data_IF_134095588233
#
_entry.id   IF_134095588233
#
_cell.length_a   1.000
_cell.length_b   1.000
_cell.length_c   1.000
_cell.angle_alpha   90.00
_cell.angle_beta   90.00
_cell.angle_gamma   90.00
#
_symmetry.space_group_name_H-M   'P 1'
#
loop_
_entity.id
_entity.type
_entity.pdbx_description
1 polymer ?
#
# COMPACT_ATOMS: atom_id res chain seq x y z
N UNK A 1 37.23 -40.61 -14.15
CA UNK A 1 36.18 -40.81 -13.92
C UNK A 1 35.32 -40.32 -11.98
N UNK A 2 35.05 -38.96 -12.60
CA UNK A 2 34.09 -38.50 -11.20
C UNK A 2 32.73 -37.99 -11.87
N UNK A 3 31.90 -38.83 -12.08
CA UNK A 3 30.37 -38.49 -12.52
C UNK A 3 29.77 -37.46 -11.73
N UNK A 4 29.66 -36.24 -12.30
CA UNK A 4 28.56 -35.34 -11.96
C UNK A 4 27.88 -35.24 -11.76
N UNK A 5 26.59 -35.33 -10.67
CA UNK A 5 25.56 -35.15 -10.36
C UNK A 5 24.87 -34.07 -10.93
N UNK A 6 24.50 -33.58 -12.07
CA UNK A 6 23.72 -32.16 -12.76
C UNK A 6 22.10 -32.29 -11.74
N UNK A 7 23.06 -31.07 -10.64
CA UNK A 7 21.63 -30.43 -10.45
C UNK A 7 20.85 -29.36 -11.17
N UNK A 8 19.41 -29.82 -11.27
CA UNK A 8 18.43 -29.00 -11.89
C UNK A 8 18.71 -27.93 -11.22
N UNK A 9 19.17 -26.82 -11.52
CA UNK A 9 18.83 -25.37 -11.52
C UNK A 9 17.34 -25.31 -12.02
N UNK A 10 16.69 -25.09 -10.99
CA UNK A 10 15.19 -24.79 -11.53
C UNK A 10 15.50 -22.84 -11.07
N UNK A 11 15.61 -22.36 -11.92
CA UNK A 11 15.00 -21.05 -12.04
C UNK A 11 13.53 -20.67 -10.52
N UNK A 12 14.23 -20.17 -9.07
CA UNK A 12 13.24 -20.90 -8.61
C UNK A 12 12.11 -19.50 -8.76
N UNK A 13 10.82 -20.21 -9.02
CA UNK A 13 9.77 -19.32 -9.29
C UNK A 13 9.00 -19.10 -7.88
N UNK A 14 8.33 -17.50 -8.16
CA UNK A 14 7.85 -17.14 -6.70
C UNK A 14 7.05 -18.36 -6.24
N UNK A 15 6.51 -17.95 -4.94
CA UNK A 15 5.50 -18.71 -4.32
C UNK A 15 3.94 -18.38 -5.31
N UNK A 16 4.37 -16.76 -5.04
CA UNK A 16 2.63 -16.05 -5.43
C UNK A 16 3.01 -16.21 -7.28
N UNK A 17 4.15 -16.48 -7.94
CA UNK A 17 3.55 -16.26 -9.48
C UNK A 17 3.41 -18.01 -9.55
N UNK A 18 4.14 -18.80 -8.62
CA UNK A 18 3.23 -20.00 -8.87
C UNK A 18 1.71 -20.60 -8.32
N UNK A 19 1.13 -19.60 -7.13
CA UNK A 19 0.17 -19.84 -7.07
C UNK A 19 -0.84 -18.87 -8.19
N UNK A 20 -0.54 -17.80 -9.11
CA UNK A 20 -1.18 -17.32 -10.18
C UNK A 20 -1.24 -17.97 -11.24
N UNK A 21 0.16 -18.76 -11.66
CA UNK A 21 -0.09 -19.97 -12.59
C UNK A 21 -1.29 -20.92 -12.52
N UNK A 22 -1.46 -21.28 -11.52
CA UNK A 22 -2.20 -22.69 -10.72
C UNK A 22 -4.15 -22.21 -10.88
N UNK A 23 -3.75 -20.85 -10.61
CA UNK A 23 -5.19 -20.50 -9.89
C UNK A 23 -6.18 -20.23 -11.49
N UNK A 24 -6.08 -20.29 -13.04
CA UNK A 24 -7.12 -20.62 -13.75
C UNK A 24 -7.17 -22.27 -13.52
N UNK A 25 -6.74 -23.18 -12.94
CA UNK A 25 -7.25 -24.29 -12.74
C UNK A 25 -8.10 -25.10 -11.95
N UNK A 26 -7.82 -23.62 -10.60
CA UNK A 26 -8.22 -24.27 -9.02
C UNK A 26 -9.86 -23.69 -9.25
N UNK A 27 -10.30 -25.16 -8.49
CA UNK A 27 -12.00 -24.90 -7.75
C UNK A 27 -12.51 -23.88 -7.11
N UNK A 28 -13.54 -23.82 -7.17
CA UNK A 28 -14.13 -22.57 -6.21
C UNK A 28 -13.52 -22.75 -4.76
N UNK A 29 -13.66 -23.89 -4.16
CA UNK A 29 -13.23 -23.60 -3.00
C UNK A 29 -11.40 -23.58 -2.85
N UNK A 30 -10.65 -24.07 -3.42
CA UNK A 30 -9.25 -23.99 -4.21
C UNK A 30 -8.95 -22.87 -4.34
N UNK A 31 -9.55 -22.01 -4.98
CA UNK A 31 -9.42 -19.98 -5.06
C UNK A 31 -9.72 -19.63 -4.04
N UNK A 32 -10.74 -19.97 -3.21
CA UNK A 32 -10.87 -19.19 -1.76
C UNK A 32 -9.43 -19.23 -0.78
N UNK A 33 -9.09 -20.74 -0.90
CA UNK A 33 -7.78 -20.69 -0.68
C UNK A 33 -6.63 -19.79 -0.57
N UNK A 34 -6.57 -19.69 -1.86
CA UNK A 34 -5.69 -19.30 -2.36
C UNK A 34 -5.73 -17.27 -2.53
N UNK A 35 -6.71 -16.74 -2.66
CA UNK A 35 -6.92 -15.58 -2.18
C UNK A 35 -6.46 -15.22 -1.24
N UNK A 36 -6.77 -15.96 -0.26
CA UNK A 36 -6.36 -15.81 1.43
C UNK A 36 -4.83 -15.83 1.74
N UNK A 37 -4.28 -17.04 1.12
CA UNK A 37 -2.99 -16.97 0.87
C UNK A 37 -2.22 -15.30 -0.03
N UNK A 38 -2.42 -15.54 -1.00
CA UNK A 38 -2.55 -14.30 -2.07
C UNK A 38 -2.64 -12.84 -1.46
N UNK A 39 -3.29 -12.76 -0.20
CA UNK A 39 -4.09 -11.68 0.23
C UNK A 39 -3.49 -11.44 1.65
N UNK A 40 -2.68 -12.48 2.30
CA UNK A 40 -2.34 -12.40 3.74
C UNK A 40 -0.64 -13.08 3.68
N UNK A 41 0.08 -12.56 3.01
CA UNK A 41 1.01 -13.68 2.96
C UNK A 41 2.57 -13.90 4.03
N UNK A 42 2.45 -12.64 4.57
CA UNK A 42 2.97 -12.33 6.20
C UNK A 42 2.60 -13.45 7.00
N UNK A 43 1.29 -13.00 7.34
CA UNK A 43 0.34 -13.96 8.53
C UNK A 43 0.75 -15.49 8.06
N UNK A 44 0.07 -16.17 6.62
CA UNK A 44 0.71 -17.32 6.62
C UNK A 44 2.01 -18.47 7.07
N UNK A 45 2.98 -17.21 7.43
CA UNK A 45 4.22 -17.97 7.89
C UNK A 45 3.91 -18.15 9.48
N UNK A 46 2.84 -17.48 10.37
CA UNK A 46 2.16 -17.56 11.84
C UNK A 46 1.41 -18.69 12.05
N UNK A 47 0.46 -18.63 11.17
CA UNK A 47 -0.23 -19.28 11.32
C UNK A 47 -0.56 -20.76 11.75
N UNK A 48 -1.34 -21.81 12.31
CA UNK A 48 -1.73 -23.06 11.95
C UNK A 48 -3.18 -23.19 11.26
N UNK A 49 -2.45 -24.64 11.11
CA UNK A 49 -3.51 -25.26 10.11
C UNK A 49 -5.28 -25.05 10.30
N UNK A 50 -5.37 -25.33 11.75
CA UNK A 50 -6.42 -25.04 11.83
C UNK A 50 -7.06 -23.38 12.31
N UNK A 51 -6.04 -22.73 12.07
CA UNK A 51 -6.28 -21.03 12.18
C UNK A 51 -6.98 -20.86 10.00
N UNK A 52 -5.83 -21.57 9.46
CA UNK A 52 -6.43 -20.93 8.71
C UNK A 52 -7.45 -22.18 7.65
N UNK A 53 -8.23 -23.34 8.39
CA UNK A 53 -8.90 -23.36 7.81
C UNK A 53 -10.47 -23.21 8.62
N UNK A 54 -10.01 -22.75 9.58
CA UNK A 54 -11.21 -21.23 10.33
C UNK A 54 -11.30 -19.98 8.89
N UNK A 55 -9.93 -19.29 8.93
CA UNK A 55 -9.72 -18.32 8.03
C UNK A 55 -11.03 -18.41 6.71
N UNK A 56 -10.19 -19.62 5.91
CA UNK A 56 -11.00 -19.64 4.39
C UNK A 56 -12.20 -20.91 4.38
N UNK A 57 -12.97 -20.52 5.38
CA UNK A 57 -13.88 -21.98 6.04
C UNK A 57 -13.62 -23.33 4.91
N UNK A 58 -12.88 -23.74 4.52
CA UNK A 58 -12.33 -24.80 4.17
C UNK A 58 -11.96 -26.21 5.22
N UNK A 59 -12.03 -26.83 5.48
CA UNK A 59 -11.42 -28.47 6.38
C UNK A 59 -9.68 -28.48 6.34
N UNK A 60 -9.54 -29.07 7.64
CA UNK A 60 -7.93 -28.92 7.30
C UNK A 60 -7.47 -30.07 6.02
N UNK A 61 -8.09 -31.22 5.97
CA UNK A 61 -7.83 -32.25 5.15
C UNK A 61 -8.19 -31.83 3.58
N UNK A 62 -8.37 -30.63 2.98
CA UNK A 62 -8.64 -29.67 2.04
C UNK A 62 -7.83 -28.70 1.55
N UNK A 63 -6.93 -28.34 2.87
CA UNK A 63 -5.84 -27.37 2.63
C UNK A 63 -4.80 -28.23 2.42
N UNK A 64 -4.62 -29.44 3.25
CA UNK A 64 -3.15 -30.61 2.92
C UNK A 64 -3.26 -31.40 1.49
N UNK A 65 -4.51 -31.43 1.06
CA UNK A 65 -4.84 -31.67 -0.37
C UNK A 65 -4.27 -30.58 -1.40
N UNK A 66 -4.49 -29.21 -0.78
CA UNK A 66 -4.56 -27.82 -1.58
C UNK A 66 -3.10 -27.84 -1.48
N UNK A 67 -2.33 -28.02 -0.69
CA UNK A 67 -0.11 -27.61 -0.32
C UNK A 67 -0.15 -28.88 -0.99
N UNK A 68 -0.61 -30.32 -1.54
CA UNK A 68 0.21 -31.34 -1.80
C UNK A 68 -0.13 -31.16 -3.72
N UNK A 69 -1.59 -30.19 -4.02
CA UNK A 69 -1.50 -29.58 -5.44
C UNK A 69 -0.72 -28.52 -5.78
N UNK A 70 -0.44 -27.34 -4.89
CA UNK A 70 0.85 -26.99 -5.03
C UNK A 70 2.17 -27.28 -5.10
N UNK A 71 2.31 -28.77 -5.15
CA UNK A 71 3.61 -29.78 -5.28
C UNK A 71 4.42 -29.54 -3.75
N UNK A 72 3.52 -28.79 -2.86
CA UNK A 72 4.63 -29.29 -1.05
C UNK A 72 3.95 -30.71 -0.49
N UNK A 73 4.30 -30.93 0.25
CA UNK A 73 4.27 -32.38 0.97
C UNK A 73 3.63 -31.90 2.17
N UNK A 74 3.80 -31.30 2.98
CA UNK A 74 2.83 -30.92 4.07
C UNK A 74 2.69 -29.13 4.00
N UNK A 75 2.08 -28.48 4.79
CA UNK A 75 1.46 -27.49 5.23
C UNK A 75 2.50 -26.64 5.99
N UNK A 76 3.76 -26.94 6.66
CA UNK A 76 4.77 -26.47 7.18
C UNK A 76 5.84 -26.47 6.02
N UNK A 77 5.91 -27.20 5.07
CA UNK A 77 6.76 -27.09 3.69
C UNK A 77 6.13 -25.62 2.62
N UNK A 78 4.77 -25.19 2.56
CA UNK A 78 4.05 -24.35 2.30
C UNK A 78 4.30 -23.05 3.38
N UNK A 79 4.39 -22.98 4.39
CA UNK A 79 4.50 -22.07 5.58
C UNK A 79 5.99 -21.21 5.34
N UNK A 80 7.44 -22.23 5.19
CA UNK A 80 8.34 -22.10 4.57
C UNK A 80 8.73 -20.85 3.51
N UNK A 81 8.24 -21.49 2.10
CA UNK A 81 7.82 -20.88 1.16
C UNK A 81 7.08 -19.63 1.24
N UNK A 82 6.31 -19.12 2.34
CA UNK A 82 5.68 -18.16 2.69
C UNK A 82 6.91 -16.95 3.09
N UNK A 83 6.83 -17.67 4.18
CA UNK A 83 8.31 -17.29 5.12
C UNK A 83 9.55 -17.13 4.34
N UNK A 84 10.33 -17.78 3.00
CA UNK A 84 10.85 -17.51 2.59
C UNK A 84 10.89 -16.29 0.99
N UNK A 85 9.52 -16.58 0.70
CA UNK A 85 8.73 -15.12 0.06
C UNK A 85 9.14 -13.88 1.29
N UNK A 86 8.27 -14.03 2.10
CA UNK A 86 8.49 -12.33 3.11
C UNK A 86 9.69 -12.16 3.12
N UNK A 87 10.82 -12.86 3.67
CA UNK A 87 12.03 -12.77 3.92
C UNK A 87 12.81 -12.20 3.06
N UNK A 88 12.89 -13.02 1.69
CA UNK A 88 13.05 -12.14 0.37
C UNK A 88 12.35 -10.94 0.03
N UNK A 89 11.05 -10.62 0.15
CA UNK A 89 10.40 -9.52 0.57
C UNK A 89 11.41 -8.30 1.27
N UNK A 90 11.39 -8.76 2.60
CA UNK A 90 12.41 -7.92 3.51
C UNK A 90 13.38 -7.73 3.04
N UNK A 91 14.13 -8.51 2.54
CA UNK A 91 15.96 -8.63 1.46
C UNK A 91 15.69 -7.90 0.55
N UNK A 92 14.67 -7.82 -0.37
CA UNK A 92 14.06 -6.89 -1.24
C UNK A 92 13.86 -5.57 -1.28
N UNK A 93 12.80 -5.42 -0.11
CA UNK A 93 12.96 -4.18 0.38
C UNK A 93 14.26 -3.82 1.21
N UNK A 94 15.61 -4.44 1.20
CA UNK A 94 16.57 -4.04 1.88
C UNK A 94 17.49 -4.48 0.58
N UNK A 95 16.70 -4.68 -0.84
CA UNK A 95 17.71 -4.69 -1.95
C UNK A 95 17.36 -3.99 -3.05
N UNK A 96 17.44 -3.01 -3.44
CA UNK A 96 17.83 -2.28 -4.38
C UNK A 96 18.61 -1.13 -4.20
N UNK A 97 19.45 -0.83 -2.90
CA UNK A 97 20.31 -0.12 -2.94
C UNK A 97 20.70 -0.07 -1.02
N UNK A 98 20.61 -0.84 -0.82
CA UNK A 98 20.44 -1.02 0.89
C UNK A 98 22.25 -1.46 1.50
N UNK A 99 22.74 -0.85 2.27
CA UNK A 99 23.85 -1.44 2.62
C UNK A 99 23.12 -1.67 4.18
N UNK A 100 23.41 -3.01 4.51
CA UNK A 100 23.03 -3.55 6.11
C UNK A 100 24.53 -3.74 6.33
N UNK A 101 25.29 -3.10 6.88
CA UNK A 101 26.94 -3.11 7.26
C UNK A 101 26.71 -4.91 8.00
N UNK A 102 27.80 -5.43 7.65
CA UNK A 102 28.21 -7.26 8.57
C UNK A 102 28.30 -6.33 10.17
N UNK A 103 27.34 -6.74 10.62
CA UNK A 103 27.57 -6.38 12.18
C UNK A 103 29.39 -6.66 12.91
N UNK A 104 30.18 -6.04 12.69
CA UNK A 104 31.19 -6.79 13.59
C UNK A 104 30.82 -6.12 14.75
N UNK A 105 31.28 -6.67 15.79
CA UNK A 105 31.18 -6.37 17.19
C UNK A 105 31.32 -5.45 17.66
N UNK A 106 31.32 -4.38 18.28
CA UNK A 106 31.68 -3.17 18.51
C UNK A 106 31.14 -1.90 18.54
N UNK A 107 30.61 -0.96 19.40
CA UNK A 107 30.20 0.37 19.82
C UNK A 107 29.02 0.63 19.56
N UNK A 108 28.37 1.43 20.65
CA UNK A 108 26.96 2.05 20.44
C UNK A 108 26.86 3.53 18.91
N UNK A 109 28.08 4.02 18.95
CA UNK A 109 28.99 4.81 17.41
C UNK A 109 28.26 4.57 16.25
N UNK A 110 28.52 3.09 16.25
CA UNK A 110 28.38 3.12 14.43
C UNK A 110 26.48 3.01 14.21
N UNK A 111 25.51 2.15 15.70
CA UNK A 111 24.27 2.30 15.38
C UNK A 111 23.85 3.67 14.99
N UNK A 112 24.40 4.76 16.12
CA UNK A 112 24.47 5.84 15.83
C UNK A 112 24.65 6.94 14.55
N UNK A 113 25.57 6.54 13.92
CA UNK A 113 26.15 6.68 12.98
C UNK A 113 25.25 6.02 11.17
N UNK A 114 24.88 5.43 11.28
CA UNK A 114 23.76 4.74 10.41
C UNK A 114 22.23 5.63 11.01
N UNK A 115 21.88 5.50 12.26
CA UNK A 115 20.46 6.48 12.31
C UNK A 115 20.40 7.86 11.73
N UNK A 116 21.60 8.58 12.16
CA UNK A 116 22.09 9.71 11.50
C UNK A 116 22.07 9.94 9.82
N UNK A 117 22.58 8.96 9.09
CA UNK A 117 22.38 8.42 8.18
C UNK A 117 21.05 8.41 7.69
N UNK A 118 20.05 8.20 8.44
CA UNK A 118 18.55 8.07 8.10
C UNK A 118 17.94 9.10 8.03
N UNK A 119 18.32 9.99 9.16
CA UNK A 119 17.98 11.28 9.85
C UNK A 119 18.34 12.24 8.22
N UNK A 120 19.81 12.66 7.75
CA UNK A 120 19.97 12.77 6.65
C UNK A 120 19.45 12.84 5.37
N UNK A 121 19.12 11.18 5.38
CA UNK A 121 18.02 11.14 3.84
C UNK A 121 16.98 11.54 3.63
N UNK A 122 15.91 11.06 5.13
CA UNK A 122 14.42 11.38 5.25
C UNK A 122 14.71 12.68 5.53
N UNK A 123 15.46 13.43 5.87
CA UNK A 123 15.42 15.65 5.53
C UNK A 123 15.68 15.88 3.84
N UNK A 124 17.08 14.88 3.36
CA UNK A 124 16.91 15.29 1.71
C UNK A 124 15.95 15.13 0.73
N UNK A 125 14.95 14.27 1.25
CA UNK A 125 14.04 13.29 -0.19
C UNK A 125 13.11 14.78 0.36
N UNK A 126 12.92 14.70 1.62
CA UNK A 126 11.26 15.71 1.77
C UNK A 126 11.78 16.69 1.76
N UNK A 127 12.85 17.31 1.64
CA UNK A 127 13.52 18.62 1.44
C UNK A 127 13.40 18.98 -0.65
N UNK A 128 14.10 17.60 -0.86
CA UNK A 128 13.64 17.35 -2.64
C UNK A 128 12.20 17.75 -2.59
N UNK A 129 11.19 16.99 -2.47
CA UNK A 129 9.91 16.60 -2.23
C UNK A 129 9.13 18.20 -2.38
N UNK A 130 9.22 18.81 -0.98
CA UNK A 130 8.69 20.51 -0.81
C UNK A 130 9.39 21.14 -1.67
N UNK A 131 10.04 21.21 -2.28
CA UNK A 131 10.93 22.12 -3.09
C UNK A 131 10.23 21.61 -4.67
N UNK A 132 10.03 20.49 -4.68
CA UNK A 132 8.79 20.25 -6.43
C UNK A 132 7.98 19.99 -6.46
N UNK A 133 7.06 19.99 -5.39
CA UNK A 133 5.82 19.89 -4.77
C UNK A 133 4.67 20.15 -5.96
N UNK A 134 3.89 19.93 -6.69
CA UNK A 134 2.80 20.66 -7.25
C UNK A 134 1.48 20.76 -6.91
N UNK A 135 2.01 22.07 -6.71
CA UNK A 135 1.02 22.77 -5.73
C UNK A 135 -0.28 23.09 -6.73
N UNK A 136 -0.26 22.65 -8.06
CA UNK A 136 -1.34 23.26 -9.25
C UNK A 136 -2.45 22.36 -8.31
N UNK A 137 -1.64 20.88 -8.81
CA UNK A 137 -2.68 19.38 -8.09
C UNK A 137 -2.78 19.57 -7.35
N UNK A 138 -2.22 20.24 -6.00
CA UNK A 138 -3.09 20.11 -4.77
C UNK A 138 -4.23 21.14 -4.72
N UNK A 139 -4.19 22.03 -5.35
CA UNK A 139 -5.43 23.01 -5.34
C UNK A 139 -6.44 22.24 -6.05
N UNK A 140 -6.31 21.82 -6.80
CA UNK A 140 -7.25 21.08 -7.82
C UNK A 140 -7.55 19.78 -7.15
N UNK A 141 -6.83 18.87 -6.34
CA UNK A 141 -7.76 17.96 -5.52
C UNK A 141 -8.61 18.51 -4.11
N UNK A 142 -8.25 19.46 -3.90
CA UNK A 142 -8.55 20.49 -2.62
C UNK A 142 -10.21 21.08 -3.44
N UNK A 143 -10.20 21.71 -4.45
CA UNK A 143 -11.51 21.99 -5.30
C UNK A 143 -12.31 20.46 -5.62
N UNK A 144 -11.73 19.38 -5.65
CA UNK A 144 -12.50 18.43 -6.18
C UNK A 144 -13.35 17.84 -4.89
N UNK A 145 -12.53 17.77 -3.52
CA UNK A 145 -12.76 17.58 -2.36
C UNK A 145 -13.79 18.34 -2.08
N UNK A 146 -13.78 19.51 -1.92
CA UNK A 146 -14.56 20.45 -1.63
C UNK A 146 -15.79 20.13 -2.73
N UNK A 147 -15.98 19.81 -3.74
CA UNK A 147 -16.83 19.78 -4.68
C UNK A 147 -17.95 18.22 -4.50
N UNK A 148 -17.44 17.72 -3.97
CA UNK A 148 -17.51 16.37 -3.35
C UNK A 148 -19.08 16.41 -2.43
N UNK A 149 -19.78 15.26 -2.62
CA UNK A 149 -20.82 14.76 -0.89
C UNK A 149 -20.58 13.77 -0.68
N UNK A 150 -19.61 12.98 -0.96
CA UNK A 150 -19.17 11.69 -0.24
C UNK A 150 -17.54 11.39 -0.93
N UNK A 151 -17.31 11.15 0.44
CA UNK A 151 -15.65 10.89 0.01
C UNK A 151 -15.37 9.78 0.41
N UNK A 152 -15.00 8.37 -0.51
CA UNK A 152 -14.65 7.46 -0.12
C UNK A 152 -12.90 7.03 -0.26
N UNK A 153 -12.23 7.16 1.18
CA UNK A 153 -10.79 6.79 1.26
C UNK A 153 -10.59 5.40 0.95
N UNK A 154 -9.60 4.72 0.11
CA UNK A 154 -9.70 3.48 -0.47
C UNK A 154 -7.85 3.08 0.28
N UNK A 155 -7.33 2.80 1.28
CA UNK A 155 -5.97 2.52 1.86
C UNK A 155 -6.23 0.54 2.24
N UNK A 156 -5.08 0.49 2.25
CA UNK A 156 -4.52 -1.30 2.44
C UNK A 156 -3.04 -1.00 3.49
N UNK A 157 -3.13 -1.97 4.40
CA UNK A 157 -2.01 -1.70 5.34
C UNK A 157 -1.77 -0.88 6.15
N UNK A 158 -0.62 -0.07 5.76
CA UNK A 158 0.31 0.79 6.27
C UNK A 158 -0.39 2.12 6.01
N UNK A 159 -0.99 2.20 4.39
CA UNK A 159 -1.93 3.44 3.95
C UNK A 159 -2.93 3.68 5.15
N UNK A 160 -3.63 3.26 5.26
CA UNK A 160 -4.58 3.09 6.57
C UNK A 160 -4.20 4.05 7.76
N UNK A 161 -3.17 4.62 7.72
CA UNK A 161 -2.32 5.77 8.48
C UNK A 161 -2.76 6.96 7.57
N UNK A 162 -2.24 6.70 6.87
CA UNK A 162 -2.37 8.36 6.29
C UNK A 162 -4.15 8.69 5.47
N UNK A 163 -4.44 7.12 5.45
CA UNK A 163 -5.90 7.02 4.93
C UNK A 163 -6.73 7.79 6.22
N UNK A 164 -6.37 7.65 7.64
CA UNK A 164 -7.67 7.86 8.66
C UNK A 164 -7.04 9.50 9.18
N UNK A 165 -5.73 9.59 9.35
CA UNK A 165 -5.50 11.12 9.48
C UNK A 165 -6.23 11.93 8.40
N UNK A 166 -6.20 11.38 6.76
CA UNK A 166 -6.93 12.24 5.99
C UNK A 166 -8.53 12.48 6.36
N UNK A 167 -9.34 11.45 7.04
CA UNK A 167 -10.49 11.32 7.25
C UNK A 167 -10.74 12.07 8.25
N UNK A 168 -10.01 12.14 9.27
CA UNK A 168 -10.06 13.03 10.65
C UNK A 168 -9.74 14.52 10.08
N UNK A 169 -9.02 14.89 8.93
CA UNK A 169 -9.06 16.57 8.53
C UNK A 169 -10.15 16.58 7.93
N UNK A 170 -10.59 16.08 7.09
CA UNK A 170 -11.91 16.01 6.73
C UNK A 170 -13.09 16.21 7.41
N UNK A 171 -13.36 15.44 8.31
CA UNK A 171 -14.55 15.06 9.30
C UNK A 171 -14.55 16.76 9.98
N UNK A 172 -13.42 17.09 10.19
CA UNK A 172 -13.16 18.42 10.76
C UNK A 172 -13.72 19.54 10.11
N UNK A 173 -13.99 19.55 8.91
CA UNK A 173 -14.29 20.57 7.79
C UNK A 173 -15.81 20.24 7.47
N UNK A 174 -16.00 18.89 8.28
CA UNK A 174 -17.93 18.83 8.23
C UNK A 174 -17.95 18.18 6.61
N UNK A 175 -16.93 17.57 6.25
CA UNK A 175 -16.91 16.67 4.91
C UNK A 175 -17.39 15.05 5.32
N UNK A 176 -18.04 15.10 4.26
CA UNK A 176 -18.46 13.49 4.51
C UNK A 176 -17.98 12.64 3.59
N UNK A 177 -17.06 11.78 4.73
CA UNK A 177 -15.71 10.68 4.55
C UNK A 177 -15.60 9.48 5.20
N UNK A 178 -15.59 8.41 4.16
CA UNK A 178 -15.63 7.13 4.88
C UNK A 178 -14.10 6.48 4.57
N UNK A 179 -13.58 6.14 5.64
CA UNK A 179 -12.06 5.02 5.05
C UNK A 179 -12.30 3.74 4.63
N UNK A 180 -12.34 3.36 3.71
CA UNK A 180 -12.80 2.02 3.53
C UNK A 180 -11.30 1.08 3.39
N UNK A 181 -11.46 -0.10 4.44
CA UNK A 181 -10.18 -1.05 4.03
C UNK A 181 -10.01 -1.90 3.03
N UNK A 182 -9.33 -1.98 2.16
CA UNK A 182 -9.21 -2.67 0.77
C UNK A 182 -9.39 -4.27 0.93
N UNK A 183 -8.36 -4.36 2.35
CA UNK A 183 -8.20 -6.30 2.67
C UNK A 183 -9.95 -6.63 2.94
N UNK A 184 -10.96 -5.73 3.56
CA UNK A 184 -12.63 -5.96 2.87
C UNK A 184 -13.05 -5.74 1.55
N UNK A 185 -13.25 -6.79 0.95
CA UNK A 185 -13.61 -7.01 0.01
C UNK A 185 -14.82 -6.75 -1.09
N UNK A 186 -15.86 -7.68 0.34
CA UNK A 186 -17.25 -7.18 0.68
C UNK A 186 -17.25 -5.82 0.69
N UNK A 187 -17.36 -5.32 1.46
CA UNK A 187 -17.36 -3.51 1.74
C UNK A 187 -16.89 -3.09 0.76
N UNK A 188 -15.33 -3.73 0.29
CA UNK A 188 -15.02 -2.72 -1.10
C UNK A 188 -15.33 -2.84 -2.40
N UNK A 189 -16.57 -3.90 -2.66
CA UNK A 189 -17.42 -4.65 -3.55
C UNK A 189 -18.60 -3.02 -3.50
N UNK A 190 -19.34 -3.50 -2.68
CA UNK A 190 -20.42 -2.92 -2.15
C UNK A 190 -20.54 -1.25 -2.48
N UNK A 191 -19.53 -0.65 -1.86
CA UNK A 191 -19.27 0.74 -2.06
C UNK A 191 -19.16 1.20 -3.39
N UNK A 192 -18.31 0.35 -4.23
CA UNK A 192 -18.07 0.61 -5.68
C UNK A 192 -19.09 0.41 -6.27
N UNK A 193 -20.40 -0.52 -6.03
CA UNK A 193 -21.37 -0.33 -6.64
C UNK A 193 -22.64 0.68 -6.31
N UNK A 194 -22.21 1.43 -5.58
CA UNK A 194 -23.01 2.44 -4.98
C UNK A 194 -22.32 3.59 -5.01
N UNK A 195 -21.40 3.93 -6.12
CA UNK A 195 -20.92 5.07 -6.67
C UNK A 195 -21.67 5.29 -7.28
N UNK A 196 -22.05 6.81 -7.30
CA UNK A 196 -22.64 7.86 -7.87
C UNK A 196 -21.87 9.46 -8.04
N UNK A 197 -22.68 9.96 -9.12
CA UNK A 197 -22.17 11.40 -9.58
C UNK A 197 -21.75 12.67 -8.89
N UNK A 198 -22.20 12.94 -7.18
CA UNK A 198 -21.30 13.12 -6.05
C UNK A 198 -20.44 12.49 -5.65
N UNK A 199 -19.43 11.87 -5.76
CA UNK A 199 -18.86 10.83 -5.14
C UNK A 199 -17.45 11.32 -5.47
N UNK A 200 -17.00 10.85 -4.49
CA UNK A 200 -14.88 11.38 -4.89
C UNK A 200 -14.48 10.00 -3.96
N UNK A 201 -13.52 9.33 -4.86
CA UNK A 201 -12.89 8.44 -4.86
C UNK A 201 -11.37 8.47 -4.73
N UNK A 202 -10.72 8.41 -3.12
CA UNK A 202 -9.15 8.46 -3.09
C UNK A 202 -8.74 7.39 -2.90
N UNK A 203 -8.14 6.91 -3.47
CA UNK A 203 -6.61 5.77 -3.58
C UNK A 203 -5.60 6.13 -2.64
N UNK A 204 -4.95 5.36 -1.84
CA UNK A 204 -3.19 5.32 -1.29
C UNK A 204 -2.96 4.11 -2.37
N UNK A 205 -1.88 4.52 -2.87
CA UNK A 205 -1.30 3.58 -3.74
C UNK A 205 0.35 3.47 -3.51
N UNK A 206 0.87 2.97 -2.86
CA UNK A 206 2.43 3.25 -2.48
C UNK A 206 3.14 1.82 -2.92
N UNK A 207 4.13 1.72 -3.14
CA UNK A 207 5.29 0.67 -3.22
C UNK A 207 5.02 -0.49 -2.52
N UNK A 208 5.15 -1.83 -2.97
CA UNK A 208 4.31 -3.26 -2.40
C UNK A 208 2.80 -2.81 -2.80
N UNK A 209 2.64 -2.47 -4.19
CA UNK A 209 1.44 -1.99 -4.58
C UNK A 209 0.60 -3.50 -3.48
N UNK A 210 -0.91 -3.20 -3.02
CA UNK A 210 -1.91 -3.84 -2.95
C UNK A 210 -2.31 -4.40 -4.30
N UNK A 211 -2.35 -5.89 -4.83
CA UNK A 211 -1.94 -6.35 -6.01
C UNK A 211 -3.51 -5.93 -6.71
N UNK A 212 -4.61 -5.94 -5.98
CA UNK A 212 -5.94 -5.88 -6.32
C UNK A 212 -6.00 -3.96 -6.64
N UNK A 213 -5.39 -3.36 -6.18
CA UNK A 213 -5.83 -2.08 -5.81
C UNK A 213 -5.89 -1.62 -7.74
N UNK A 214 -5.58 -1.62 -8.62
CA UNK A 214 -5.46 -1.57 -10.04
C UNK A 214 -7.02 -1.77 -10.61
N UNK A 215 -7.22 -3.26 -9.77
CA UNK A 215 -8.57 -3.42 -11.09
C UNK A 215 -9.64 -2.87 -10.09
N UNK A 216 -9.14 -2.80 -8.69
CA UNK A 216 -10.23 -1.84 -8.24
C UNK A 216 -10.73 -0.84 -8.54
N UNK A 217 -9.54 0.45 -8.55
CA UNK A 217 -9.62 1.56 -9.53
C UNK A 217 -10.41 1.61 -11.00
N UNK A 218 -10.06 0.68 -11.45
CA UNK A 218 -10.65 0.58 -13.18
C UNK A 218 -12.28 0.19 -13.18
N UNK A 219 -12.70 -0.54 -11.84
CA UNK A 219 -13.87 -0.74 -11.59
C UNK A 219 -15.01 0.73 -11.20
N UNK A 220 -13.92 1.39 -10.13
CA UNK A 220 -14.57 2.46 -9.53
C UNK A 220 -14.28 3.86 -10.94
N UNK A 221 -13.48 3.73 -11.64
CA UNK A 221 -13.25 4.32 -12.70
C UNK A 221 -14.61 4.57 -13.90
N UNK A 222 -14.89 3.09 -14.10
CA UNK A 222 -16.44 2.98 -14.91
C UNK A 222 -17.53 3.33 -14.39
N UNK A 223 -17.42 3.70 -13.18
CA UNK A 223 -18.60 4.54 -12.63
C UNK A 223 -18.68 6.05 -12.77
N UNK A 224 -17.50 6.94 -13.31
CA UNK A 224 -17.82 7.89 -13.80
C UNK A 224 -16.84 8.97 -12.90
N UNK A 225 -17.10 8.52 -11.51
CA UNK A 225 -16.69 9.41 -10.58
C UNK A 225 -15.42 9.77 -10.50
N UNK A 226 -15.11 11.22 -9.73
CA UNK A 226 -13.37 11.48 -9.83
C UNK A 226 -12.87 10.49 -8.56
N UNK A 227 -11.40 10.50 -9.25
CA UNK A 227 -10.79 9.68 -8.61
C UNK A 227 -9.15 10.39 -8.26
N UNK A 228 -9.17 10.81 -7.35
CA UNK A 228 -7.52 10.96 -6.88
C UNK A 228 -6.62 10.05 -6.20
N UNK A 229 -5.73 9.84 -6.46
CA UNK A 229 -4.71 9.04 -6.39
C UNK A 229 -3.18 9.22 -5.71
N UNK A 230 -2.89 9.17 -4.40
CA UNK A 230 -1.82 10.12 -3.85
C UNK A 230 -1.07 8.68 -3.74
N UNK A 231 0.20 8.61 -3.93
CA UNK A 231 1.10 7.92 -4.77
C UNK A 231 2.88 7.91 -4.71
N UNK A 232 3.19 6.81 -4.74
CA UNK A 232 4.95 7.33 -5.13
C UNK A 232 4.98 7.73 -6.88
N UNK A 233 4.48 7.00 -8.05
CA UNK A 233 4.64 7.46 -9.36
C UNK A 233 3.07 7.37 -10.15
N UNK A 234 3.03 8.05 -10.77
CA UNK A 234 2.22 8.05 -12.12
C UNK A 234 2.28 6.65 -12.96
N UNK A 235 2.82 5.89 -12.34
CA UNK A 235 3.06 4.51 -13.10
C UNK A 235 2.76 3.48 -12.19
N UNK A 236 2.09 3.87 -10.90
CA UNK A 236 1.26 2.93 -9.75
C UNK A 236 -0.13 2.49 -10.33
N UNK A 237 -0.39 1.18 -10.21
CA UNK A 237 -1.73 0.60 -10.01
C UNK A 237 -2.75 1.23 -11.09
N UNK A 238 -3.03 2.10 -9.32
CA UNK A 238 -4.12 3.19 -9.46
C UNK A 238 -4.47 4.16 -10.06
N UNK A 239 -3.14 5.19 -10.57
CA UNK A 239 -2.75 5.81 -11.52
C UNK A 239 -3.56 6.02 -12.59
N UNK A 240 -3.28 4.68 -13.23
CA UNK A 240 -3.61 4.86 -14.73
C UNK A 240 -5.46 4.98 -14.68
N UNK A 241 -5.95 5.04 -13.53
CA UNK A 241 -7.67 4.96 -13.36
C UNK A 241 -7.88 6.17 -13.12
N UNK A 242 -7.13 7.20 -12.65
CA UNK A 242 -7.05 8.38 -11.92
C UNK A 242 -7.57 9.66 -12.54
N UNK A 243 -8.00 10.82 -12.30
CA UNK A 243 -8.33 11.89 -12.91
C UNK A 243 -7.56 13.09 -12.38
N UNK A 244 -7.09 12.34 -10.61
CA UNK A 244 -5.71 13.92 -10.62
C UNK A 244 -4.71 12.81 -9.50
N UNK A 245 -3.78 12.71 -9.79
CA UNK A 245 -2.27 12.14 -9.01
C UNK A 245 -2.17 13.53 -7.72
N UNK A 246 -1.87 12.83 -6.97
CA UNK A 246 -0.71 13.66 -5.22
C UNK A 246 0.73 12.49 -5.93
N UNK A 247 1.78 13.22 -6.18
CA UNK A 247 2.97 12.16 -6.04
C UNK A 247 3.79 12.74 -4.45
N UNK A 248 4.32 11.53 -3.94
CA UNK A 248 4.91 11.65 -2.71
C UNK A 248 5.74 10.38 -2.73
N UNK A 249 7.01 10.71 -2.68
CA UNK A 249 8.14 10.07 -2.28
C UNK A 249 7.93 9.23 -1.52
N UNK A 250 8.04 7.67 -1.39
CA UNK A 250 8.31 7.23 -0.18
C UNK A 250 9.15 5.96 0.01
N UNK A 251 10.10 6.42 -0.83
CA UNK A 251 11.40 5.74 -0.44
C UNK A 251 12.40 5.75 0.32
N UNK A 252 12.84 4.45 1.14
CA UNK A 252 13.61 5.00 2.54
C UNK A 252 14.55 4.00 2.52
N UNK A 253 15.51 4.27 3.20
CA UNK A 253 16.96 3.39 3.12
C UNK A 253 16.79 1.88 4.12
N UNK A 254 15.76 1.95 5.17
CA UNK A 254 16.12 0.71 5.76
C UNK A 254 14.95 -0.23 6.18
N UNK A 255 13.89 0.49 6.52
CA UNK A 255 12.73 0.09 7.19
C UNK A 255 11.28 0.86 6.03
N UNK A 256 10.37 -0.04 5.43
CA UNK A 256 9.19 0.14 4.81
C UNK A 256 9.27 1.21 4.36
N UNK A 257 8.28 2.28 3.64
CA UNK A 257 7.78 3.34 3.12
C UNK A 257 8.27 4.37 4.03
N UNK A 258 8.46 5.24 3.56
CA UNK A 258 8.88 6.82 3.99
C UNK A 258 7.41 7.16 4.11
N UNK A 259 6.35 7.46 5.58
CA UNK A 259 5.07 8.48 5.66
C UNK A 259 5.30 10.08 5.51
N UNK A 260 6.72 10.49 5.95
CA UNK A 260 7.03 11.88 6.02
C UNK A 260 6.27 12.73 4.56
N UNK A 261 6.72 12.04 3.56
CA UNK A 261 6.26 13.27 2.32
C UNK A 261 4.66 12.85 1.94
N UNK A 262 4.20 11.53 2.46
CA UNK A 262 2.78 11.27 2.39
C UNK A 262 2.10 12.54 3.05
N UNK A 263 2.20 12.41 4.70
CA UNK A 263 1.63 12.98 5.87
C UNK A 263 2.25 14.57 5.56
N UNK A 264 2.70 14.85 4.85
CA UNK A 264 2.95 16.36 4.64
C UNK A 264 2.40 16.94 3.36
N UNK A 265 2.17 15.87 2.60
CA UNK A 265 1.16 16.55 0.90
C UNK A 265 -0.07 16.27 2.20
N UNK A 266 -0.76 15.79 2.97
CA UNK A 266 -1.79 15.77 3.28
C UNK A 266 -2.17 16.52 4.16
N UNK A 267 -1.18 17.13 5.14
CA UNK A 267 -1.07 18.62 5.75
C UNK A 267 -1.55 19.67 4.85
N UNK A 268 -0.72 19.69 3.67
CA UNK A 268 -1.15 20.82 2.92
C UNK A 268 -2.15 20.62 1.96
N UNK A 269 -2.92 19.51 1.54
CA UNK A 269 -4.04 19.64 0.77
C UNK A 269 -4.73 20.28 2.36
N UNK A 270 -4.75 19.81 3.61
CA UNK A 270 -5.56 20.11 4.56
C UNK A 270 -5.74 21.27 4.93
N UNK A 271 -4.74 21.89 4.84
CA UNK A 271 -4.25 23.65 4.94
C UNK A 271 -4.65 24.29 3.94
N UNK A 272 -4.83 23.79 2.04
CA UNK A 272 -5.40 24.23 1.28
C UNK A 272 -7.27 24.40 1.10
N UNK A 273 -7.59 23.05 1.50
CA UNK A 273 -8.58 23.15 2.03
C UNK A 273 -9.38 24.16 3.29
N UNK A 274 -8.91 24.42 4.35
CA UNK A 274 -9.14 25.45 5.12
C UNK A 274 -9.01 26.86 5.02
N UNK A 275 -7.83 27.07 3.96
CA UNK A 275 -7.43 27.99 3.22
C UNK A 275 -8.63 28.75 2.66
N UNK A 276 -9.52 27.77 1.25
CA UNK A 276 -10.24 27.99 0.63
C UNK A 276 -12.22 27.74 1.42
N UNK A 277 -12.35 27.70 2.55
CA UNK A 277 -13.23 27.62 3.37
C UNK A 277 -13.43 28.95 4.74
N UNK A 278 -12.62 29.91 4.34
CA UNK A 278 -12.24 31.20 5.40
C UNK A 278 -12.47 32.07 3.87
N UNK A 279 -13.59 33.16 4.92
CA UNK A 279 -13.34 34.25 4.22
C UNK A 279 -12.56 35.19 3.58
N UNK A 280 -11.97 35.85 3.06
CA UNK A 280 -11.14 36.74 2.08
C UNK A 280 -10.67 37.53 3.02
N UNK A 281 -11.27 38.25 4.17
CA UNK A 281 -10.68 38.80 5.47
C UNK A 281 -9.63 38.17 6.11
N UNK A 282 -10.21 37.16 6.64
CA UNK A 282 -9.87 36.08 7.05
C UNK A 282 -8.18 35.54 6.33
N UNK A 283 -8.78 35.14 5.29
CA UNK A 283 -7.33 35.16 4.71
C UNK A 283 -6.44 35.84 4.58
N UNK A 284 -6.49 37.23 4.85
CA UNK A 284 -5.71 38.16 4.65
C UNK A 284 -4.91 37.94 5.78
N UNK A 285 -5.67 37.86 7.07
CA UNK A 285 -5.01 38.33 8.21
C UNK A 285 -4.40 37.03 8.14
N UNK A 286 -4.50 36.05 7.93
CA UNK A 286 -3.23 34.83 7.71
C UNK A 286 -2.08 34.97 7.08
N UNK A 287 -2.45 35.45 5.54
CA UNK A 287 -1.19 35.79 5.04
C UNK A 287 -0.44 37.13 5.82
N UNK A 288 -0.89 37.84 6.51
CA UNK A 288 0.07 38.98 6.95
C UNK A 288 0.55 38.14 8.30
N UNK A 289 0.37 36.51 8.71
CA UNK A 289 1.21 35.97 9.90
C UNK A 289 2.52 35.46 9.71
N UNK A 290 1.96 35.18 8.08
CA UNK A 290 3.49 34.17 7.38
C UNK A 290 4.96 35.19 7.77
N UNK A 291 6.01 34.51 8.20
CA UNK A 291 7.48 34.95 7.92
C UNK A 291 7.25 35.47 6.42
N UNK A 292 7.56 36.80 6.64
CA UNK A 292 8.54 36.94 5.01
C UNK A 292 9.48 36.81 4.35
#
# INVERSE_FOLDING_TARGET
>A
MRHAKKGHRVISMDILEHLQKLYPALTKKQKTIADYLIANPEEISYITLAQLSHQTGTSELTLLRFCQKLGYSNFLDLKEQFRDYTQKMIKQASSSSFFLPERTSGEDTEREQMLHEICNTEAAVFSDFITNINLESVIKASDEIRKSTRIYIFAHDISLVPGKFLQSRLEILYLNSALIDLSDLEVTQKIIQQLTDGDLVIFFSFPRYYFPIGNIAKKAAKSGVPILTITDSDTSPAAAHSTLLLLCPTSTKLFYNSMTAPMAMLNILASCLVIDSVSPSERQIFIDTLPS
#
